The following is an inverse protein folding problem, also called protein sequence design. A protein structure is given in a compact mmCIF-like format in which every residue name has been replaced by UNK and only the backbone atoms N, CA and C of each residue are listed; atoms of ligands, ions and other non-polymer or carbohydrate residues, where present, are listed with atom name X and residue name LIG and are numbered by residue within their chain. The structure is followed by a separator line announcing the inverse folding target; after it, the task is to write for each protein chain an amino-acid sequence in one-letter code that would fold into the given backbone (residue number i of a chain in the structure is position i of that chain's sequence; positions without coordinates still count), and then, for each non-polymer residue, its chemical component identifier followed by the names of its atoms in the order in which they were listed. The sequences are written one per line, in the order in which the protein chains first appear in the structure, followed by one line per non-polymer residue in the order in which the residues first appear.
data_IF_977120468464
#
_entry.id   IF_977120468464
#
_cell.length_a   1.000
_cell.length_b   1.000
_cell.length_c   1.000
_cell.angle_alpha   90.00
_cell.angle_beta   90.00
_cell.angle_gamma   90.00
#
_symmetry.space_group_name_H-M   'P 1'
#
loop_
_entity.id
_entity.type
_entity.pdbx_description
1 polymer ?
#
# COMPACT_ATOMS: atom_id res chain seq x y z
N UNK A 1 27.07 -9.47 5.49
CA UNK A 1 25.60 -9.95 5.96
C UNK A 1 24.71 -8.72 6.48
N UNK A 2 23.49 -9.27 5.25
CA UNK A 2 22.69 -7.64 5.34
C UNK A 2 21.98 -7.65 6.67
N UNK A 3 21.73 -6.56 7.15
CA UNK A 3 20.80 -5.71 8.33
C UNK A 3 19.42 -6.24 7.44
N UNK A 4 18.01 -7.23 8.16
CA UNK A 4 17.03 -7.26 8.10
C UNK A 4 16.57 -6.32 8.32
N UNK A 5 15.56 -6.22 7.40
CA UNK A 5 14.37 -5.03 7.22
C UNK A 5 13.04 -5.29 8.50
N UNK A 6 13.16 -6.66 8.89
CA UNK A 6 12.46 -7.33 10.03
C UNK A 6 13.64 -6.11 11.55
N UNK A 7 14.68 -5.99 11.46
CA UNK A 7 15.68 -5.70 12.46
C UNK A 7 15.07 -4.11 12.98
N UNK A 8 15.45 -2.78 11.22
CA UNK A 8 14.74 -1.99 10.97
C UNK A 8 13.44 -1.98 11.45
N UNK A 9 12.60 -2.51 11.17
CA UNK A 9 10.98 -2.08 11.69
C UNK A 9 10.98 -2.24 12.86
N UNK A 10 11.66 -3.66 13.93
CA UNK A 10 11.57 -3.10 15.28
C UNK A 10 12.31 -2.15 15.70
N UNK A 11 13.30 -1.70 15.08
CA UNK A 11 13.48 -0.34 15.88
C UNK A 11 13.19 0.53 16.06
N UNK A 12 12.41 0.71 15.03
CA UNK A 12 11.82 1.87 14.38
C UNK A 12 9.96 1.90 15.56
N UNK A 13 10.05 0.55 15.34
CA UNK A 13 8.61 0.60 16.27
C UNK A 13 8.59 0.14 17.77
N UNK A 14 10.16 0.15 18.03
CA UNK A 14 10.92 0.44 19.80
C UNK A 14 10.80 1.89 20.17
N UNK A 15 11.35 2.35 18.97
CA UNK A 15 11.87 4.00 19.18
C UNK A 15 10.66 4.73 19.45
N UNK A 16 9.20 4.58 18.62
CA UNK A 16 7.90 5.15 18.70
C UNK A 16 6.59 4.68 20.11
N UNK A 17 7.38 3.45 20.19
CA UNK A 17 6.58 2.46 21.11
C UNK A 17 7.26 3.65 22.34
N UNK A 18 8.55 3.30 22.52
CA UNK A 18 9.02 4.34 23.77
C UNK A 18 8.76 6.18 23.81
N UNK A 19 8.97 6.62 22.77
CA UNK A 19 8.62 8.13 22.53
C UNK A 19 7.52 8.99 22.46
N UNK A 20 6.60 8.41 22.13
CA UNK A 20 5.69 8.73 21.33
C UNK A 20 4.17 8.20 21.75
N UNK A 21 4.22 6.70 22.14
CA UNK A 21 3.10 6.11 22.53
C UNK A 21 2.59 6.01 23.91
N UNK A 22 3.35 6.10 24.84
CA UNK A 22 3.04 6.07 26.62
C UNK A 22 1.89 6.61 26.64
N UNK A 23 1.37 7.48 26.17
CA UNK A 23 0.19 8.14 26.61
C UNK A 23 -1.43 7.43 25.68
N UNK A 24 -0.77 6.68 24.24
CA UNK A 24 -2.47 6.52 23.86
C UNK A 24 -3.21 5.19 24.64
N UNK A 25 -4.52 5.46 24.88
CA UNK A 25 -5.47 4.57 25.66
C UNK A 25 -5.55 3.49 24.59
N UNK A 26 -4.62 2.65 24.16
CA UNK A 26 -4.67 1.44 23.42
C UNK A 26 -3.73 0.24 24.10
N UNK A 27 -4.71 -0.36 24.09
CA UNK A 27 -4.33 -2.35 24.36
C UNK A 27 -2.88 -2.77 24.10
N UNK A 28 -2.14 -3.13 24.97
CA UNK A 28 -0.48 -3.43 24.51
C UNK A 28 -0.96 -4.74 23.34
N UNK A 29 -1.90 -4.86 23.25
CA UNK A 29 -2.46 -6.20 22.19
C UNK A 29 -2.83 -6.10 21.15
N UNK A 30 -3.44 -5.21 20.80
CA UNK A 30 -3.65 -3.95 19.68
C UNK A 30 -2.19 -3.22 19.35
N UNK A 31 -1.60 -2.81 19.71
CA UNK A 31 -0.27 -2.38 19.18
C UNK A 31 0.10 -3.58 18.30
N UNK A 32 0.94 -4.83 19.67
CA UNK A 32 1.71 -5.58 19.28
C UNK A 32 0.55 -6.50 17.61
N UNK A 33 -0.52 -6.51 17.44
CA UNK A 33 -1.27 -7.22 16.68
C UNK A 33 -0.97 -6.21 15.25
N UNK A 34 -1.19 -5.44 15.56
CA UNK A 34 -0.41 -4.05 14.94
C UNK A 34 0.71 -4.00 14.22
N UNK A 35 1.58 -4.71 14.84
CA UNK A 35 2.84 -4.58 14.55
C UNK A 35 3.22 -5.91 13.36
N UNK A 36 3.18 -7.27 14.07
CA UNK A 36 2.87 -8.10 13.17
C UNK A 36 2.12 -8.14 12.16
N UNK A 37 1.40 -7.53 12.00
CA UNK A 37 0.22 -7.29 11.07
C UNK A 37 1.65 -6.62 9.37
N UNK A 38 2.12 -5.12 10.11
CA UNK A 38 2.46 -4.17 9.70
C UNK A 38 4.15 -5.07 9.18
N UNK A 39 4.51 -5.93 9.78
CA UNK A 39 5.44 -6.95 9.45
C UNK A 39 5.23 -8.27 8.47
N UNK A 40 3.57 -8.22 8.23
CA UNK A 40 3.16 -9.10 7.53
C UNK A 40 3.25 -8.70 5.73
N UNK A 41 2.75 -7.18 6.17
CA UNK A 41 3.15 -5.88 5.03
C UNK A 41 4.10 -6.38 3.72
N UNK A 42 5.28 -6.20 4.64
CA UNK A 42 6.33 -5.83 4.42
C UNK A 42 6.78 -7.00 3.85
N UNK A 43 6.18 -8.84 3.99
CA UNK A 43 6.96 -9.67 3.48
C UNK A 43 5.84 -9.66 2.15
N UNK A 44 4.80 -9.33 1.91
CA UNK A 44 3.93 -9.32 0.66
C UNK A 44 5.38 -8.45 -0.28
N UNK A 45 5.22 -6.84 0.10
CA UNK A 45 6.18 -6.34 -0.56
C UNK A 45 7.32 -6.90 -1.20
N UNK A 46 7.82 -7.34 -0.65
CA UNK A 46 8.81 -7.96 -0.62
C UNK A 46 8.87 -9.42 -1.32
N UNK A 47 7.62 -9.95 -1.41
CA UNK A 47 7.36 -11.30 -2.28
C UNK A 47 6.85 -10.52 -3.62
N UNK A 48 6.75 -9.78 -3.68
CA UNK A 48 6.31 -8.82 -5.09
C UNK A 48 7.54 -8.91 -6.11
N UNK A 49 8.28 -8.41 -5.33
CA UNK A 49 9.90 -7.86 -6.03
C UNK A 49 11.03 -8.95 -6.07
N UNK A 50 10.33 -9.83 -5.39
CA UNK A 50 11.17 -11.22 -5.43
C UNK A 50 10.44 -11.98 -6.48
N UNK A 51 9.20 -12.48 -6.26
CA UNK A 51 8.85 -14.00 -7.02
C UNK A 51 7.56 -13.15 -8.03
N UNK A 52 7.60 -11.95 -8.44
CA UNK A 52 6.61 -11.22 -9.55
C UNK A 52 7.83 -11.26 -10.34
N UNK A 53 8.27 -10.04 -10.49
CA UNK A 53 8.78 -9.16 -11.05
C UNK A 53 9.71 -10.02 -11.97
N UNK A 54 10.64 -11.04 -12.19
CA UNK A 54 11.48 -11.90 -13.47
C UNK A 54 10.54 -12.70 -14.25
N UNK A 55 8.96 -12.81 -13.26
CA UNK A 55 8.12 -13.68 -14.28
C UNK A 55 7.66 -12.94 -16.04
N UNK A 56 7.23 -13.92 -16.65
CA UNK A 56 6.29 -13.74 -18.02
C UNK A 56 5.04 -12.50 -17.67
N UNK A 57 4.79 -11.98 -18.82
CA UNK A 57 3.51 -10.99 -18.34
C UNK A 57 2.18 -12.11 -18.46
N UNK A 58 2.39 -13.41 -19.35
CA UNK A 58 1.43 -14.27 -18.62
C UNK A 58 1.13 -14.73 -17.54
N UNK A 59 2.21 -15.25 -16.85
CA UNK A 59 2.52 -15.57 -15.55
C UNK A 59 1.97 -14.30 -14.39
N UNK A 60 2.45 -12.99 -14.87
CA UNK A 60 1.72 -12.35 -14.28
C UNK A 60 -0.39 -11.60 -14.16
N UNK A 61 -0.10 -12.16 -15.33
CA UNK A 61 -1.54 -11.75 -15.57
C UNK A 61 -2.75 -13.07 -15.52
N UNK A 62 -1.74 -14.26 -14.93
CA UNK A 62 -2.40 -15.26 -14.34
C UNK A 62 -2.45 -15.59 -12.35
N UNK A 63 -1.31 -14.73 -12.16
CA UNK A 63 -1.33 -14.11 -10.80
C UNK A 63 -2.56 -13.10 -10.67
N UNK A 64 -2.88 -11.92 -11.48
CA UNK A 64 -4.14 -11.42 -11.11
C UNK A 64 -5.41 -11.89 -11.46
N UNK A 65 -5.50 -13.16 -12.17
CA UNK A 65 -6.70 -13.65 -12.12
C UNK A 65 -7.10 -14.29 -10.99
N UNK A 66 -5.69 -14.51 -10.51
CA UNK A 66 -5.74 -15.66 -9.20
C UNK A 66 -6.45 -15.14 -8.10
N UNK A 67 -6.32 -13.56 -7.69
CA UNK A 67 -6.79 -12.85 -6.90
C UNK A 67 -7.91 -12.48 -6.85
N UNK A 68 -8.97 -12.30 -7.50
CA UNK A 68 -10.72 -12.55 -8.01
C UNK A 68 -11.06 -13.71 -7.48
N UNK A 69 -10.24 -14.80 -7.69
CA UNK A 69 -10.70 -16.10 -7.34
C UNK A 69 -10.56 -16.75 -5.85
N UNK A 70 -9.31 -16.21 -5.52
CA UNK A 70 -9.41 -16.31 -3.46
C UNK A 70 -9.81 -14.86 -3.18
N UNK A 71 -10.52 -14.23 -3.80
CA UNK A 71 -11.69 -13.16 -2.86
C UNK A 71 -13.15 -13.07 -3.41
N UNK A 72 -13.65 -14.12 -3.33
CA UNK A 72 -15.09 -14.74 -4.20
C UNK A 72 -16.18 -13.76 -3.70
N UNK A 73 -16.26 -13.59 -2.16
CA UNK A 73 -16.46 -12.46 -1.62
C UNK A 73 -16.68 -11.19 -1.97
N UNK A 74 -15.76 -10.65 -1.98
CA UNK A 74 -16.39 -8.96 -3.00
C UNK A 74 -16.81 -9.15 -4.26
N UNK A 75 -17.25 -10.51 -4.90
CA UNK A 75 -17.39 -10.03 -6.51
C UNK A 75 -18.85 -10.10 -6.71
N UNK A 76 -19.16 -11.01 -5.31
CA UNK A 76 -21.33 -11.38 -5.29
C UNK A 76 -21.73 -9.74 -4.87
N UNK A 77 -21.21 -8.50 -4.17
CA UNK A 77 -21.73 -7.52 -3.80
C UNK A 77 -21.79 -6.62 -5.11
N UNK A 78 -20.85 -6.99 -6.05
CA UNK A 78 -21.25 -5.84 -7.41
C UNK A 78 -21.32 -6.82 -8.90
N UNK A 79 -21.62 -8.20 -8.50
CA UNK A 79 -22.19 -8.77 -9.63
C UNK A 79 -23.94 -8.10 -9.76
N UNK A 80 -24.23 -7.74 -9.38
CA UNK A 80 -25.64 -6.65 -8.98
C UNK A 80 -25.46 -5.04 -9.98
N UNK A 81 -24.22 -5.28 -10.32
CA UNK A 81 -24.27 -3.74 -10.54
C UNK A 81 -22.96 -3.73 -11.89
N UNK A 82 -22.29 -4.57 -11.56
CA UNK A 82 -21.32 -4.93 -12.70
C UNK A 82 -21.86 -5.63 -14.01
N UNK A 83 -23.24 -6.16 -14.28
CA UNK A 83 -23.53 -6.77 -15.27
C UNK A 83 -24.05 -5.32 -16.10
N UNK A 84 -24.14 -4.35 -15.87
CA UNK A 84 -24.29 -3.28 -16.81
C UNK A 84 -23.44 -2.23 -17.29
N UNK A 85 -22.16 -2.76 -17.02
CA UNK A 85 -21.32 -1.21 -17.55
C UNK A 85 -19.91 -1.82 -18.22
N UNK A 86 -19.63 -3.15 -17.56
CA UNK A 86 -18.24 -4.03 -18.19
C UNK A 86 -18.47 -5.07 -18.44
N UNK A 87 -18.06 -6.42 -19.61
CA UNK A 87 -17.35 -7.88 -19.75
C UNK A 87 -16.65 -8.50 -18.47
N UNK A 88 -16.94 -8.72 -17.12
CA UNK A 88 -16.07 -9.52 -17.03
C UNK A 88 -14.52 -9.77 -17.58
N UNK A 89 -13.38 -10.01 -17.44
CA UNK A 89 -11.98 -10.00 -17.99
C UNK A 89 -12.49 -11.91 -18.17
N UNK A 90 -12.81 -12.40 -19.68
CA UNK A 90 -12.57 -13.59 -19.88
C UNK A 90 -11.60 -14.82 -19.07
N UNK A 91 -12.00 -15.56 -18.16
CA UNK A 91 -10.77 -16.33 -17.31
C UNK A 91 -10.26 -17.19 -18.56
N UNK A 92 -9.12 -16.54 -18.72
CA UNK A 92 -8.25 -17.41 -19.71
C UNK A 92 -7.67 -18.58 -18.89
N UNK A 93 -7.64 -19.71 -19.55
CA UNK A 93 -7.52 -21.10 -19.02
C UNK A 93 -5.97 -21.29 -19.09
N UNK A 94 -5.42 -20.84 -18.26
CA UNK A 94 -3.73 -20.82 -17.73
C UNK A 94 -3.58 -22.17 -19.15
N UNK A 95 -2.44 -22.23 -20.12
CA UNK A 95 -1.82 -23.44 -20.60
C UNK A 95 -0.40 -23.18 -20.25
N UNK A 96 -0.12 -24.02 -19.00
CA UNK A 96 1.29 -24.43 -19.81
C UNK A 96 2.77 -23.45 -19.42
N UNK A 97 2.70 -22.70 -18.97
CA UNK A 97 3.54 -21.46 -18.65
C UNK A 97 4.74 -22.35 -18.02
N UNK A 98 6.23 -22.04 -18.24
CA UNK A 98 7.13 -22.46 -17.38
C UNK A 98 7.04 -21.49 -15.92
N UNK A 99 6.36 -20.85 -15.73
CA UNK A 99 6.39 -20.21 -14.22
C UNK A 99 4.83 -20.77 -13.37
N UNK A 100 4.63 -22.13 -13.50
CA UNK A 100 3.35 -22.79 -12.69
C UNK A 100 3.48 -23.00 -12.20
N UNK A 101 4.63 -23.18 -11.44
CA UNK A 101 5.17 -23.49 -9.74
C UNK A 101 5.33 -22.05 -9.68
N UNK A 102 5.64 -21.33 -9.31
CA UNK A 102 5.40 -19.77 -9.12
C UNK A 102 3.84 -19.32 -9.07
N UNK A 103 2.56 -19.13 -10.09
CA UNK A 103 1.25 -19.61 -10.18
C UNK A 103 0.59 -20.08 -9.00
N UNK A 104 1.16 -21.24 -8.81
CA UNK A 104 0.53 -21.94 -7.66
C UNK A 104 1.04 -21.63 -6.44
N UNK A 105 2.35 -21.05 -6.16
CA UNK A 105 2.99 -20.76 -5.05
C UNK A 105 1.80 -19.15 -4.47
N UNK A 106 1.81 -18.39 -5.40
CA UNK A 106 1.02 -17.37 -5.45
C UNK A 106 -0.29 -17.29 -4.54
N UNK A 107 -1.05 -18.24 -4.97
CA UNK A 107 -2.60 -18.96 -4.94
C UNK A 107 -2.29 -19.29 -3.33
N UNK A 108 -1.18 -20.35 -2.97
CA UNK A 108 -0.87 -20.61 -1.44
C UNK A 108 -0.97 -18.99 -0.84
N UNK A 109 0.18 -18.41 -1.06
CA UNK A 109 0.44 -17.37 -0.05
C UNK A 109 -0.95 -16.34 0.11
N UNK A 110 -1.51 -15.88 -1.30
CA UNK A 110 -2.79 -15.56 -0.92
C UNK A 110 -3.74 -16.03 -0.28
N UNK A 111 -4.29 -17.10 -0.12
CA UNK A 111 -4.89 -18.32 0.59
C UNK A 111 -4.76 -18.43 1.93
N UNK A 112 -3.44 -18.45 2.53
CA UNK A 112 -2.63 -18.66 3.06
C UNK A 112 -2.68 -17.43 4.53
N UNK A 113 -2.01 -16.23 3.80
CA UNK A 113 -2.42 -14.46 4.01
C UNK A 113 -4.29 -14.21 4.60
N UNK A 114 -4.75 -14.69 4.08
CA UNK A 114 -6.16 -14.47 4.11
C UNK A 114 -6.75 -14.80 4.84
N UNK A 115 -6.54 -16.64 5.19
CA UNK A 115 -7.14 -16.95 6.08
C UNK A 115 -6.58 -16.95 7.54
N UNK A 116 -5.13 -16.16 7.73
CA UNK A 116 -4.37 -15.95 8.87
C UNK A 116 -4.71 -14.86 9.47
N UNK A 117 -5.48 -13.85 8.56
CA UNK A 117 -5.64 -12.27 8.82
C UNK A 117 -7.31 -12.65 9.38
N UNK A 118 -8.01 -13.50 8.29
CA UNK A 118 -9.56 -13.02 8.78
C UNK A 118 -10.08 -14.21 9.42
N UNK A 119 -9.26 -15.04 10.28
CA UNK A 119 -9.68 -16.19 11.14
C UNK A 119 -8.75 -15.76 12.52
N UNK A 120 -8.05 -14.70 12.29
CA UNK A 120 -7.86 -13.74 13.52
C UNK A 120 -8.68 -13.74 14.50
N UNK A 121 -8.59 -14.06 16.07
CA UNK A 121 -9.29 -13.82 16.64
C UNK A 121 -10.14 -12.19 17.19
N UNK A 122 -9.74 -11.20 17.05
CA UNK A 122 -9.91 -9.77 16.90
C UNK A 122 -10.61 -9.20 15.99
N UNK A 123 -10.32 -10.20 14.48
CA UNK A 123 -10.99 -9.66 13.29
C UNK A 123 -12.43 -10.62 13.08
N UNK A 124 -12.49 -11.77 13.58
CA UNK A 124 -13.50 -12.11 13.86
C UNK A 124 -14.27 -12.02 14.72
N UNK A 125 -14.47 -11.09 15.71
CA UNK A 125 -15.55 -10.36 16.69
C UNK A 125 -15.74 -8.66 15.71
N UNK A 126 -14.98 -8.35 14.61
CA UNK A 126 -15.25 -7.48 14.13
C UNK A 126 -16.38 -7.42 12.94
N UNK A 127 -17.14 -6.16 13.26
CA UNK A 127 -18.24 -5.84 12.47
C UNK A 127 -18.51 -6.17 11.45
N UNK A 128 -19.63 -6.77 10.39
CA UNK A 128 -19.23 -7.27 8.99
C UNK A 128 -18.60 -6.39 7.78
N UNK A 129 -19.32 -4.96 8.12
CA UNK A 129 -18.46 -4.11 7.07
C UNK A 129 -17.09 -4.06 7.38
N UNK A 130 -16.61 -3.95 8.42
CA UNK A 130 -15.71 -3.50 8.94
C UNK A 130 -14.64 -5.11 7.91
N UNK A 131 -15.22 -6.19 8.34
CA UNK A 131 -14.35 -7.45 7.39
C UNK A 131 -14.42 -7.30 6.54
N UNK A 132 -15.46 -6.91 5.93
CA UNK A 132 -15.66 -6.84 4.24
C UNK A 132 -14.58 -5.48 4.32
N UNK A 133 -14.22 -4.42 4.19
CA UNK A 133 -13.57 -3.53 3.84
C UNK A 133 -11.81 -3.79 4.21
N UNK A 134 -11.98 -4.93 5.34
CA UNK A 134 -10.23 -5.75 5.13
C UNK A 134 -10.27 -6.41 4.17
N UNK A 135 -11.33 -6.93 3.84
CA UNK A 135 -11.40 -8.19 2.97
C UNK A 135 -10.91 -6.95 0.99
N UNK A 136 -11.54 -6.43 1.27
CA UNK A 136 -11.34 -4.76 -0.51
C UNK A 136 -9.79 -4.80 -0.36
N UNK A 137 -9.59 -4.37 0.73
CA UNK A 137 -8.26 -3.30 1.09
C UNK A 137 -6.99 -4.73 0.70
N UNK A 138 -7.53 -5.86 1.31
CA UNK A 138 -6.58 -7.15 1.23
C UNK A 138 -6.06 -7.14 -0.64
N UNK A 139 -7.35 -7.35 -1.04
CA UNK A 139 -7.61 -7.81 -2.37
C UNK A 139 -6.84 -6.68 -3.23
N UNK A 140 -7.49 -5.34 -2.87
CA UNK A 140 -6.68 -4.07 -3.60
C UNK A 140 -4.87 -3.96 -3.63
N UNK A 141 -4.48 -4.38 -2.34
CA UNK A 141 -3.16 -4.95 -2.26
C UNK A 141 -2.06 -5.94 -2.33
N UNK A 142 -3.24 -7.04 -2.78
CA UNK A 142 -2.35 -7.78 -4.00
C UNK A 142 -2.23 -7.86 -5.68
N UNK A 143 -3.75 -6.73 -6.12
CA UNK A 143 -4.13 -6.47 -7.03
C UNK A 143 -2.36 -5.24 -7.39
N UNK A 144 -2.46 -4.29 -6.45
CA UNK A 144 -1.22 -3.60 -6.64
C UNK A 144 0.28 -3.90 -6.71
N UNK A 145 0.82 -4.60 -6.10
CA UNK A 145 1.60 -5.66 -6.07
C UNK A 145 1.81 -5.82 -7.43
N UNK A 146 1.50 -6.76 -8.33
CA UNK A 146 1.33 -7.43 -9.28
C UNK A 146 1.08 -6.25 -10.76
N UNK A 147 0.15 -5.41 -10.29
CA UNK A 147 0.19 -4.01 -11.05
C UNK A 147 1.33 -3.99 -11.23
N UNK A 148 1.98 -3.13 -9.97
CA UNK A 148 3.31 -2.81 -10.09
C UNK A 148 5.08 -3.41 -10.86
N UNK A 149 4.53 -4.83 -10.94
CA UNK A 149 5.79 -5.49 -11.11
C UNK A 149 5.11 -5.75 -12.82
N UNK A 150 4.21 -5.50 -12.81
CA UNK A 150 3.89 -5.26 -14.41
C UNK A 150 4.21 -4.31 -15.61
N UNK A 151 3.44 -2.71 -14.58
CA UNK A 151 4.82 -1.32 -15.06
C UNK A 151 6.33 -1.75 -14.83
N UNK A 152 6.49 -2.40 -13.65
CA UNK A 152 8.67 -2.42 -13.67
C UNK A 152 8.78 -2.60 -15.05
N UNK A 153 8.11 -4.11 -15.29
CA UNK A 153 8.58 -4.94 -16.66
C UNK A 153 8.48 -3.65 -17.89
N UNK A 154 7.48 -2.87 -18.62
CA UNK A 154 6.98 -2.29 -19.41
C UNK A 154 8.28 -1.86 -19.19
N UNK A 155 8.34 -0.46 -18.23
CA UNK A 155 9.07 0.55 -18.60
C UNK A 155 10.56 0.06 -18.36
N UNK A 156 11.23 -1.27 -17.81
CA UNK A 156 12.55 -1.42 -18.00
C UNK A 156 12.69 -2.05 -19.21
N UNK A 157 11.88 -2.70 -19.92
CA UNK A 157 11.85 -3.12 -21.61
C UNK A 157 11.37 -1.95 -22.44
N UNK A 158 11.34 -0.72 -21.98
CA UNK A 158 11.43 0.41 -22.83
C UNK A 158 12.79 1.45 -22.94
N UNK A 159 12.78 1.53 -21.34
CA UNK A 159 14.12 2.33 -21.44
C UNK A 159 15.56 1.35 -21.98
N UNK A 160 15.41 0.01 -22.08
CA UNK A 160 16.41 -0.38 -22.06
C UNK A 160 16.26 -0.81 -24.23
N UNK A 161 15.17 -0.83 -24.57
CA UNK A 161 14.67 -1.05 -26.09
C UNK A 161 14.72 0.28 -26.97
N UNK A 162 14.93 1.79 -25.92
CA UNK A 162 14.94 2.95 -26.77
C UNK A 162 16.20 3.74 -27.02
N UNK A 163 17.17 2.65 -27.97
CA UNK A 163 18.28 3.49 -28.65
C UNK A 163 17.51 4.38 -29.76
N UNK A 164 16.23 3.94 -29.87
CA UNK A 164 15.59 4.93 -31.14
C UNK A 164 14.31 5.15 -30.47
N UNK A 165 14.29 6.36 -30.34
CA UNK A 165 13.70 7.88 -31.08
C UNK A 165 11.78 8.06 -30.31
N UNK A 166 11.33 7.14 -30.17
CA UNK A 166 10.12 6.97 -29.71
C UNK A 166 9.81 6.75 -28.82
N UNK A 167 9.28 7.57 -27.84
CA UNK A 167 8.82 7.60 -25.84
C UNK A 167 7.19 6.78 -25.99
N UNK A 168 7.32 5.99 -26.10
CA UNK A 168 5.51 4.89 -25.77
C UNK A 168 5.14 5.71 -24.47
N UNK A 169 4.41 5.61 -24.56
CA UNK A 169 3.24 6.69 -23.26
C UNK A 169 3.00 4.79 -22.37
N UNK A 170 3.64 4.87 -20.58
CA UNK A 170 3.27 3.93 -20.23
C UNK A 170 1.91 3.39 -19.81
N UNK A 171 1.18 3.97 -20.81
CA UNK A 171 -0.46 3.40 -20.63
C UNK A 171 -1.53 4.30 -19.33
N UNK A 172 -1.00 4.64 -18.69
CA UNK A 172 -0.90 5.78 -17.40
C UNK A 172 0.15 6.81 -17.00
N UNK A 173 -0.56 7.91 -17.03
CA UNK A 173 0.50 9.14 -16.40
C UNK A 173 0.73 8.92 -14.48
N UNK A 174 1.78 9.58 -14.30
CA UNK A 174 2.53 9.49 -13.29
C UNK A 174 1.13 9.99 -11.93
N UNK A 175 0.78 10.61 -12.33
CA UNK A 175 -0.84 10.80 -11.25
C UNK A 175 -1.71 9.87 -11.21
N UNK A 176 -1.94 8.97 -12.67
CA UNK A 176 -3.13 8.10 -12.33
C UNK A 176 -2.35 7.07 -11.56
N UNK A 177 -0.94 6.69 -12.01
CA UNK A 177 -0.22 5.59 -11.05
C UNK A 177 -0.33 6.07 -9.29
N UNK A 178 0.34 7.32 -9.27
CA UNK A 178 -0.14 7.33 -7.73
C UNK A 178 -0.90 7.31 -7.29
N UNK A 179 -2.41 7.65 -7.92
CA UNK A 179 -3.67 7.64 -7.43
C UNK A 179 -4.39 6.07 -7.67
N UNK A 180 -3.37 5.38 -7.91
CA UNK A 180 -3.56 3.71 -7.78
C UNK A 180 -2.94 3.13 -7.33
N UNK A 181 -1.96 1.73 -7.93
CA UNK A 181 -0.91 0.94 -7.43
C UNK A 181 0.07 1.48 -6.83
N UNK A 182 1.03 2.88 -7.26
CA UNK A 182 2.03 3.28 -6.29
C UNK A 182 1.50 3.70 -4.85
N UNK A 183 0.24 3.50 -4.49
CA UNK A 183 -0.41 4.11 -3.42
C UNK A 183 -1.07 2.98 -2.73
N UNK A 184 -1.24 2.35 -3.53
CA UNK A 184 -1.88 0.59 -2.19
C UNK A 184 -0.71 -0.21 -2.17
N UNK A 185 0.42 -0.33 -3.07
CA UNK A 185 1.13 -1.16 -2.79
C UNK A 185 1.92 -0.67 -1.30
N UNK A 186 1.61 0.78 -0.33
CA UNK A 186 2.13 0.86 0.88
C UNK A 186 1.63 0.46 1.81
N UNK A 187 0.23 -0.39 2.06
CA UNK A 187 -0.52 -0.82 2.41
C UNK A 187 -1.05 -0.22 3.76
N UNK A 188 -1.09 1.23 3.31
CA UNK A 188 -1.75 2.37 4.39
C UNK A 188 -2.96 1.58 4.98
N UNK A 189 -3.61 1.46 3.46
CA UNK A 189 -5.44 1.60 3.92
C UNK A 189 -5.88 -0.21 4.70
N UNK A 190 -4.74 -1.30 4.03
CA UNK A 190 -4.95 -2.20 4.46
C UNK A 190 -4.30 -2.45 6.25
N UNK A 191 -3.75 -1.68 6.46
CA UNK A 191 -2.92 -1.63 8.07
C UNK A 191 -4.05 -0.87 8.75
N UNK A 192 -4.87 0.44 8.06
CA UNK A 192 -5.85 0.78 9.23
C UNK A 192 -7.31 -0.10 9.15
N UNK A 193 -7.63 -0.68 7.76
CA UNK A 193 -8.91 -1.35 7.91
C UNK A 193 -8.79 -2.62 8.86
N UNK A 194 -7.54 -3.26 9.43
CA UNK A 194 -7.27 -4.06 10.22
C UNK A 194 -6.87 -3.61 11.30
N UNK A 195 -6.69 -2.17 11.57
CA UNK A 195 -6.87 -1.77 13.38
C UNK A 195 -8.21 -0.94 13.06
N UNK A 196 -8.92 -0.57 12.49
CA UNK A 196 -10.72 -0.56 12.75
C UNK A 196 -11.38 -2.09 13.44
N UNK A 197 -10.67 -3.10 12.41
CA UNK A 197 -11.80 -4.27 12.74
C UNK A 197 -11.19 -4.69 14.25
N UNK A 198 -9.99 -4.32 14.45
CA UNK A 198 -9.33 -4.64 15.83
C UNK A 198 -10.28 -3.82 17.09
N UNK A 199 -10.21 -2.36 17.11
CA UNK A 199 -10.92 -1.73 17.99
C UNK A 199 -12.39 -1.69 17.97
N UNK A 200 -13.46 -2.13 16.84
CA UNK A 200 -14.39 -1.87 16.48
C UNK A 200 -15.45 -2.31 17.36
N UNK A 201 -14.98 -3.66 18.34
CA UNK A 201 -15.67 -4.50 18.82
C UNK A 201 -17.21 -4.70 18.49
N UNK A 202 -17.10 -5.20 17.04
CA UNK A 202 -18.54 -4.98 16.64
C UNK A 202 -19.82 -3.81 15.81
N UNK A 203 -18.97 -2.97 16.47
CA UNK A 203 -19.60 -1.23 16.00
C UNK A 203 -18.98 -0.80 14.63
N UNK A 204 -19.61 0.11 14.27
CA UNK A 204 -19.09 1.03 13.55
C UNK A 204 -18.71 2.04 14.07
N UNK A 205 -16.97 2.61 14.08
CA UNK A 205 -16.94 3.48 14.71
C UNK A 205 -16.53 4.71 13.75
N UNK A 206 -17.44 4.69 12.84
CA UNK A 206 -16.87 5.92 11.75
C UNK A 206 -18.71 6.26 11.47
N UNK A 207 -19.48 6.29 12.62
CA UNK A 207 -20.92 6.24 12.13
C UNK A 207 -21.52 6.98 11.35
N UNK A 208 -20.80 8.00 10.59
CA UNK A 208 -21.50 9.18 9.78
C UNK A 208 -20.46 8.99 8.62
N UNK A 209 -21.74 9.39 7.45
CA UNK A 209 -21.00 9.32 5.90
C UNK A 209 -20.02 10.38 5.41
N UNK A 210 -19.97 11.08 6.52
CA UNK A 210 -19.06 12.25 6.41
C UNK A 210 -17.53 12.01 6.83
N UNK A 211 -17.51 11.32 8.05
CA UNK A 211 -16.46 10.70 8.94
C UNK A 211 -15.55 9.72 7.95
N UNK A 212 -16.74 8.39 7.15
CA UNK A 212 -16.33 7.20 6.79
C UNK A 212 -15.02 8.43 5.45
N UNK A 213 -16.05 9.32 4.56
CA UNK A 213 -15.27 10.31 3.70
C UNK A 213 -13.78 10.85 4.60
N UNK A 214 -14.01 11.22 5.04
CA UNK A 214 -12.91 12.34 5.56
C UNK A 214 -11.74 11.31 6.16
N UNK A 215 -11.66 10.56 7.29
CA UNK A 215 -11.17 9.43 7.01
C UNK A 215 -10.47 8.79 6.00
N UNK A 216 -11.03 8.86 4.41
CA UNK A 216 -10.94 8.73 3.18
C UNK A 216 -10.09 9.05 2.54
N UNK A 217 -9.96 10.60 2.82
CA UNK A 217 -9.46 11.38 2.02
C UNK A 217 -7.98 11.97 3.18
N UNK A 218 -8.34 11.68 4.41
CA UNK A 218 -6.94 11.92 4.82
C UNK A 218 -5.97 10.51 5.10
N UNK A 219 -6.23 9.23 5.45
CA UNK A 219 -5.40 8.02 4.79
C UNK A 219 -5.17 8.61 3.63
N UNK A 220 -5.46 8.80 2.61
CA UNK A 220 -5.47 8.50 0.86
C UNK A 220 -3.88 9.78 0.62
N UNK A 221 -4.19 11.10 1.32
CA UNK A 221 -3.09 11.99 1.43
C UNK A 221 -1.73 11.51 1.85
N UNK A 222 -2.15 10.97 3.07
CA UNK A 222 -0.81 10.39 3.92
C UNK A 222 0.30 9.61 3.54
N UNK A 223 -0.84 8.47 2.22
CA UNK A 223 -0.20 7.48 1.59
C UNK A 223 0.49 8.01 0.33
N UNK A 224 0.34 9.01 -0.52
CA UNK A 224 0.66 9.50 -1.19
C UNK A 224 1.76 10.33 -0.81
N UNK A 225 1.77 11.04 0.45
CA UNK A 225 2.71 12.34 0.70
C UNK A 225 3.74 10.94 0.97
N UNK A 226 3.83 10.04 1.80
CA UNK A 226 4.66 8.61 1.98
C UNK A 226 4.89 8.25 0.89
N UNK A 227 4.57 8.04 -0.39
CA UNK A 227 5.02 7.53 -1.33
C UNK A 227 5.65 8.69 -1.49
N UNK A 228 5.49 9.75 -1.88
CA UNK A 228 6.44 10.80 -2.65
C UNK A 228 7.78 10.21 -1.78
N UNK A 229 8.06 10.74 -0.67
CA UNK A 229 9.16 10.58 -0.03
C UNK A 229 9.86 9.30 -0.21
N UNK A 230 9.73 8.56 0.31
CA UNK A 230 9.92 7.04 -0.61
C UNK A 230 10.78 6.46 -2.03
N UNK A 231 9.78 7.83 -2.84
CA UNK A 231 10.82 7.86 -4.35
C UNK A 231 11.70 8.24 -4.09
N UNK A 232 11.95 9.57 -3.31
CA UNK A 232 12.72 10.30 -3.49
C UNK A 232 13.69 9.94 -2.80
N UNK A 233 13.87 8.82 -1.73
CA UNK A 233 14.93 8.40 -1.13
C UNK A 233 14.85 7.22 -1.38
N UNK A 234 14.65 6.90 -2.76
CA UNK A 234 14.25 5.04 -3.69
C UNK A 234 15.25 5.25 -4.44
N UNK A 235 15.76 6.40 -5.49
CA UNK A 235 15.99 6.74 -6.86
C UNK A 235 17.03 5.65 -7.10
N UNK A 236 18.28 5.86 -6.08
CA UNK A 236 19.49 4.80 -6.27
C UNK A 236 19.25 3.91 -6.57
N UNK A 237 18.33 3.14 -5.42
CA UNK A 237 17.99 1.65 -5.14
C UNK A 237 17.13 0.77 -6.20
N UNK A 238 16.24 1.82 -6.44
CA UNK A 238 15.44 1.40 -7.51
C UNK A 238 15.85 1.19 -8.62
N UNK A 239 16.88 2.14 -9.44
CA UNK A 239 17.95 2.15 -10.41
C UNK A 239 18.57 1.02 -10.35
N UNK A 240 19.32 0.59 -9.62
CA UNK A 240 20.37 -0.28 -9.15
C UNK A 240 20.06 -1.49 -9.34
N UNK A 241 18.18 -1.98 -8.62
CA UNK A 241 17.94 -2.88 -8.69
C UNK A 241 16.75 -3.09 -9.65
N UNK A 242 16.52 -2.09 -10.66
CA UNK A 242 15.40 -1.80 -11.78
C UNK A 242 14.24 -2.11 -11.36
N UNK A 243 13.80 -1.26 -10.40
CA UNK A 243 12.23 -1.19 -9.97
C UNK A 243 11.65 0.28 -10.81
N UNK A 244 10.72 0.24 -10.59
CA UNK A 244 10.00 1.35 -11.35
C UNK A 244 10.05 2.37 -9.94
N UNK A 245 10.60 3.84 -10.86
CA UNK A 245 10.50 5.16 -9.73
C UNK A 245 9.55 6.43 -10.27
N UNK A 246 9.23 6.98 -9.64
CA UNK A 246 8.36 8.21 -9.96
C UNK A 246 9.26 9.08 -11.28
N UNK A 247 10.48 8.60 -10.72
CA UNK A 247 11.35 9.73 -11.47
C UNK A 247 11.84 9.29 -12.82
N UNK A 248 10.97 8.48 -13.14
CA UNK A 248 11.22 7.25 -14.89
C UNK A 248 9.94 7.35 -15.55
N UNK A 249 8.99 8.72 -14.95
CA UNK A 249 7.53 8.84 -15.56
C UNK A 249 7.59 9.95 -16.78
N UNK A 250 7.04 10.07 -17.46
CA UNK A 250 7.59 10.89 -19.00
C UNK A 250 7.14 12.51 -18.40
N UNK A 251 6.66 12.57 -17.52
CA UNK A 251 6.07 13.70 -16.31
C UNK A 251 7.66 14.39 -16.02
N UNK A 252 8.25 14.07 -15.86
CA UNK A 252 9.95 14.02 -15.41
C UNK A 252 10.94 13.83 -16.62
N UNK A 253 10.71 13.69 -17.63
CA UNK A 253 11.72 13.51 -18.87
C UNK A 253 12.25 14.49 -19.06
N UNK A 254 13.72 14.97 -19.36
CA UNK A 254 14.87 16.35 -19.85
C UNK A 254 14.85 17.47 -18.05
N UNK A 255 14.35 17.00 -17.48
CA UNK A 255 14.13 17.08 -16.16
C UNK A 255 15.47 16.56 -15.56
N UNK A 256 16.62 17.45 -15.14
CA UNK A 256 17.48 16.27 -14.04
C UNK A 256 17.19 16.10 -12.88
N UNK A 257 18.17 14.96 -12.50
CA UNK A 257 17.69 14.15 -11.25
C UNK A 257 16.97 14.93 -10.09
N UNK A 258 17.84 15.84 -9.75
CA UNK A 258 17.81 17.14 -8.39
C UNK A 258 16.43 18.10 -8.68
N UNK A 259 15.85 17.90 -10.05
CA UNK A 259 14.68 19.15 -10.06
C UNK A 259 13.65 17.68 -9.69
N UNK A 260 13.67 16.90 -10.59
CA UNK A 260 12.57 15.80 -10.56
C UNK A 260 12.52 15.48 -8.75
N UNK A 261 13.39 14.96 -8.04
CA UNK A 261 13.42 15.07 -6.55
C UNK A 261 12.95 16.47 -5.90
N UNK A 262 13.42 17.22 -6.33
CA UNK A 262 12.69 18.96 -5.61
C UNK A 262 10.82 18.73 -5.99
N UNK A 263 10.66 18.56 -7.15
CA UNK A 263 9.07 18.45 -7.34
C UNK A 263 8.39 17.41 -6.80
N UNK A 264 9.23 16.26 -6.71
CA UNK A 264 8.43 15.25 -5.76
C UNK A 264 8.11 15.64 -4.12
N UNK A 265 9.02 16.28 -3.30
CA UNK A 265 8.83 16.92 -2.83
C UNK A 265 8.21 18.17 -2.12
N UNK A 266 8.10 18.67 -3.37
CA UNK A 266 6.95 19.77 -3.03
C UNK A 266 5.51 19.30 -3.45
N UNK A 267 5.47 18.62 -4.16
CA UNK A 267 4.53 17.05 -4.81
C UNK A 267 3.56 16.69 -2.94
N UNK A 268 4.49 16.24 -2.33
CA UNK A 268 4.70 15.41 -0.78
C UNK A 268 4.00 16.72 0.09
N UNK A 269 4.73 18.04 0.45
CA UNK A 269 4.34 18.86 1.21
C UNK A 269 2.78 19.15 0.63
N UNK A 270 2.65 19.42 -0.03
CA UNK A 270 0.99 19.82 -0.77
C UNK A 270 0.15 18.53 -0.15
N UNK A 271 0.60 17.55 -0.53
CA UNK A 271 -0.39 16.16 0.09
C UNK A 271 -0.51 16.50 1.84
N UNK A 272 0.54 16.90 2.32
CA UNK A 272 0.63 16.60 3.97
C UNK A 272 -0.17 18.00 4.48
N UNK A 273 -0.15 19.12 3.61
CA UNK A 273 -1.38 20.38 4.02
C UNK A 273 -2.59 19.58 3.61
N UNK A 274 -2.67 18.60 2.35
CA UNK A 274 -4.04 18.14 2.77
C UNK A 274 -4.75 17.31 3.35
N UNK A 275 -3.76 16.16 3.78
CA UNK A 275 -3.94 15.63 4.86
C UNK A 275 -4.48 16.54 6.82
N UNK A 276 -3.74 17.12 6.95
CA UNK A 276 -4.18 18.18 7.61
C UNK A 276 -5.28 18.51 7.37
N UNK A 277 -5.76 19.10 6.83
CA UNK A 277 -6.85 19.74 6.51
C UNK A 277 -8.10 18.54 6.78
N UNK A 278 -7.77 18.22 5.87
CA UNK A 278 -8.88 16.45 6.67
C UNK A 278 -8.66 15.95 7.85
N UNK A 279 -7.36 16.09 8.67
CA UNK A 279 -7.42 15.34 9.78
C UNK A 279 -8.14 16.49 10.98
N UNK A 280 -7.90 17.72 10.83
CA UNK A 280 -8.50 19.02 11.49
C UNK A 280 -10.42 18.80 11.23
N UNK A 281 -10.73 18.70 10.16
CA UNK A 281 -12.29 18.56 9.94
C UNK A 281 -12.54 17.26 10.91
N UNK A 282 -11.67 15.96 10.98
CA UNK A 282 -11.80 14.59 11.29
C UNK A 282 -12.03 14.97 12.72
N UNK A 283 -11.09 15.07 13.31
CA UNK A 283 -11.07 15.30 15.16
C UNK A 283 -11.98 16.51 14.94
N UNK A 284 -12.97 17.21 14.52
CA UNK A 284 -14.36 18.32 15.22
C UNK A 284 -15.22 16.89 14.87
N UNK A 285 -15.31 16.41 13.95
CA UNK A 285 -16.27 15.37 13.68
C UNK A 285 -16.14 13.90 15.07
N UNK A 286 -15.17 13.75 15.06
CA UNK A 286 -14.77 12.57 16.47
C UNK A 286 -15.33 13.16 17.88
N UNK A 287 -14.68 14.42 18.21
CA UNK A 287 -14.81 15.24 19.59
C UNK A 287 -16.23 14.93 19.67
N UNK A 288 -16.64 15.17 18.49
CA UNK A 288 -18.61 15.82 18.97
C UNK A 288 -19.14 14.15 19.43
N UNK A 289 -18.70 12.91 18.54
CA UNK A 289 -19.03 11.60 18.86
C UNK A 289 -18.49 10.93 19.54
N UNK A 290 -17.33 11.88 20.83
CA UNK A 290 -16.90 11.10 21.75
C UNK A 290 -16.22 9.40 21.51
N UNK A 291 -15.39 10.04 20.46
CA UNK A 291 -14.56 8.36 20.21
C UNK A 291 -12.97 8.66 20.34
N UNK A 292 -12.71 8.28 21.86
CA UNK A 292 -11.16 8.53 22.01
C UNK A 292 -10.48 7.15 21.65
N UNK A 293 -11.11 6.20 21.11
CA UNK A 293 -10.18 5.11 20.69
C UNK A 293 -9.90 5.31 19.24
N UNK A 294 -10.97 5.57 18.47
CA UNK A 294 -10.61 6.10 17.02
C UNK A 294 -9.14 7.43 17.53
N UNK A 295 -9.20 8.22 17.63
CA UNK A 295 -8.51 9.56 17.45
C UNK A 295 -7.22 8.66 18.05
N UNK A 296 -7.34 8.01 19.14
CA UNK A 296 -6.03 6.99 19.05
C UNK A 296 -5.24 6.32 18.52
N UNK A 297 -5.62 5.42 17.66
CA UNK A 297 -5.42 4.32 16.31
C UNK A 297 -4.99 5.74 14.95
N UNK A 298 -6.16 6.61 14.75
CA UNK A 298 -5.22 7.79 14.13
C UNK A 298 -4.21 8.22 13.87
N UNK A 299 -3.81 8.58 15.27
CA UNK A 299 -2.43 9.67 16.26
C UNK A 299 -1.53 8.31 15.87
N UNK A 300 -2.07 6.97 16.17
CA UNK A 300 -1.09 5.52 16.19
C UNK A 300 -0.25 5.60 14.47
N UNK A 301 -1.39 5.56 13.74
CA UNK A 301 -0.63 5.50 12.16
C UNK A 301 0.29 6.72 11.44
N UNK A 302 -0.69 8.13 12.02
CA UNK A 302 -0.07 9.08 11.80
C UNK A 302 1.70 9.15 12.07
N UNK A 303 1.92 8.97 13.48
CA UNK A 303 3.33 8.69 13.95
C UNK A 303 3.97 7.34 13.53
N UNK A 304 3.59 6.52 13.38
CA UNK A 304 4.18 5.15 12.66
C UNK A 304 3.98 5.94 11.18
N UNK A 305 3.53 6.42 10.54
CA UNK A 305 3.63 7.07 9.14
C UNK A 305 4.88 7.73 8.82
N UNK A 306 5.09 9.01 9.67
CA UNK A 306 5.58 10.03 10.14
C UNK A 306 7.17 9.92 9.76
N UNK A 307 7.09 8.72 11.19
CA UNK A 307 8.48 7.99 11.23
C UNK A 307 9.00 7.57 10.32
N UNK A 308 8.50 6.69 9.66
CA UNK A 308 8.64 5.75 8.20
C UNK A 308 8.99 7.07 7.07
N UNK A 309 8.46 8.10 6.87
CA UNK A 309 9.01 8.86 5.84
C UNK A 309 10.23 9.55 5.96
N UNK A 310 10.33 9.77 7.42
CA UNK A 310 11.94 11.02 8.50
C UNK A 310 12.71 9.62 7.40
N UNK A 311 12.57 8.43 7.91
CA UNK A 311 13.95 7.80 7.73
C UNK A 311 14.08 7.24 6.44
N UNK A 312 13.34 7.36 5.46
CA UNK A 312 13.76 7.62 3.61
C UNK A 312 13.75 8.44 3.56
N UNK A 313 13.86 9.80 4.57
CA UNK A 313 14.87 10.85 4.24
C UNK A 313 16.16 10.86 4.53
N UNK A 314 16.21 10.56 5.87
CA UNK A 314 17.81 10.08 6.82
C UNK A 314 18.11 9.20 5.89
N UNK A 315 17.52 8.02 5.40
CA UNK A 315 18.81 6.98 4.65
C UNK A 315 19.33 7.90 3.64
N UNK A 316 18.95 8.94 2.80
CA UNK A 316 19.79 9.35 1.65
C UNK A 316 20.81 10.01 2.17
N UNK A 317 20.70 11.09 3.67
CA UNK A 317 21.49 11.74 3.83
C UNK A 317 22.80 11.10 4.42
N UNK A 318 22.58 9.50 4.90
CA UNK A 318 23.82 8.75 5.22
C UNK A 318 24.63 8.74 4.10
N UNK A 319 23.91 8.05 2.62
CA UNK A 319 24.45 7.43 1.67
C UNK A 319 24.72 8.35 0.80
N UNK A 320 25.04 9.49 1.19
CA UNK A 320 25.87 10.53 0.48
C UNK A 320 26.90 11.01 1.28
N UNK A 321 27.31 10.22 2.44
CA UNK A 321 28.81 10.06 3.10
C UNK A 321 29.49 9.12 3.42
N UNK A 322 29.74 8.04 2.12
CA UNK A 322 30.13 7.11 1.72
C UNK A 322 30.71 6.86 0.06
#
# INVERSE_FOLDING_TARGET
MGDSPLKHLCLILTGIVNSKLLFLELSTHVLYDTLEFMATAYFIDHYGDTQLRWKSIEAINSCQSLIYECFPEINSGFTALATAVNPQPTLVHVHDTKDDATVAQFRTAISAHKNCVMESPGICTAGDYCRRNLLFEMRRVWLSIVSDAKLSITVYDRCHSSQNGSGGDAGYGFYHWLQSSGVDSLFYWYIMAFMICRVSDGNDIFPTGLEKYLVQDWCRHKAIENRLYNEVGSVGRDRAESNLNAADFLEFRGSTLDKAKADLLNMAKLEGELAKICWERLQVSLLTNRAPRVRAILRLLNEITDANSELYVMRNVFASHI
#
